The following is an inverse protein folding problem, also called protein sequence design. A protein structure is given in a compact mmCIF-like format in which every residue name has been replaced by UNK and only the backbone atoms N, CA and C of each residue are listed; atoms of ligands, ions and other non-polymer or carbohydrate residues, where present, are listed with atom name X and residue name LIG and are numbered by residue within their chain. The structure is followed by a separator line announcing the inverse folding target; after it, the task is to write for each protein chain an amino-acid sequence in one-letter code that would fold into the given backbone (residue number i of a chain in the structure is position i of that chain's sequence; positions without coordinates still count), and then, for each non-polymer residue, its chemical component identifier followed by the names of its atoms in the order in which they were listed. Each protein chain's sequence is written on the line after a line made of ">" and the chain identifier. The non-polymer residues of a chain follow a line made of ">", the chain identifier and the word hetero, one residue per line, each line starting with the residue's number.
data_IF_749008562392
#
_entry.id   IF_749008562392
#
_cell.length_a   1.000
_cell.length_b   1.000
_cell.length_c   1.000
_cell.angle_alpha   90.00
_cell.angle_beta   90.00
_cell.angle_gamma   90.00
#
_symmetry.space_group_name_H-M   'P 1'
#
loop_
_entity.id
_entity.type
_entity.pdbx_description
1 polymer ?
#
# COMPACT_ATOMS: atom_id res chain seq x y z
N UNK A 1 -22.77 9.83 -15.45
CA UNK A 1 -23.46 8.81 -16.35
C UNK A 1 -24.54 8.13 -14.71
N UNK A 2 -25.53 7.91 -15.30
CA UNK A 2 -26.44 7.42 -13.81
C UNK A 2 -26.31 5.76 -14.50
N UNK A 3 -25.63 4.77 -14.20
CA UNK A 3 -25.95 3.05 -14.92
C UNK A 3 -26.81 2.76 -13.85
N UNK A 4 -26.21 2.39 -12.64
CA UNK A 4 -26.59 2.30 -11.22
C UNK A 4 -27.50 2.72 -10.35
N UNK A 5 -28.58 2.14 -9.59
CA UNK A 5 -29.31 2.74 -8.54
C UNK A 5 -28.73 3.65 -7.14
N UNK A 6 -29.13 4.86 -7.34
CA UNK A 6 -28.21 5.85 -6.11
C UNK A 6 -28.10 5.15 -4.92
N UNK A 7 -29.27 4.22 -4.53
CA UNK A 7 -28.68 3.21 -3.14
C UNK A 7 -27.23 2.74 -3.08
N UNK A 8 -26.26 2.15 -4.12
CA UNK A 8 -25.37 1.57 -4.29
C UNK A 8 -24.35 2.96 -3.82
N UNK A 9 -24.33 4.03 -4.12
CA UNK A 9 -23.42 4.82 -4.57
C UNK A 9 -23.63 5.24 -2.88
N UNK A 10 -24.97 5.79 -2.33
CA UNK A 10 -25.20 5.91 -0.71
C UNK A 10 -24.64 5.04 -0.21
N UNK A 11 -24.53 3.95 -0.27
CA UNK A 11 -23.88 2.66 0.90
C UNK A 11 -22.81 2.47 1.00
N UNK A 12 -21.77 2.90 -0.18
CA UNK A 12 -20.38 2.77 -0.56
C UNK A 12 -19.90 4.28 0.27
N UNK A 13 -20.65 5.33 0.00
CA UNK A 13 -20.38 6.56 0.72
C UNK A 13 -20.45 6.89 2.26
N UNK A 14 -21.68 5.76 2.94
CA UNK A 14 -21.59 5.59 4.43
C UNK A 14 -20.76 4.97 4.72
N UNK A 15 -20.68 3.64 3.59
CA UNK A 15 -19.43 2.92 4.23
C UNK A 15 -17.72 3.57 4.52
N UNK A 16 -17.61 4.24 3.68
CA UNK A 16 -16.42 5.30 3.54
C UNK A 16 -16.38 6.14 4.76
N UNK A 17 -17.67 6.42 4.97
CA UNK A 17 -17.56 8.08 5.72
C UNK A 17 -17.16 7.65 6.93
N UNK A 18 -18.22 6.22 7.37
CA UNK A 18 -18.67 6.30 8.86
C UNK A 18 -19.61 6.48 9.37
N UNK A 19 -20.46 7.53 8.82
CA UNK A 19 -21.33 8.43 8.79
C UNK A 19 -22.64 8.85 7.65
N UNK A 20 -23.85 8.47 8.12
CA UNK A 20 -24.70 9.28 7.37
C UNK A 20 -24.43 10.81 6.85
N UNK A 21 -24.56 11.84 7.75
CA UNK A 21 -24.29 12.98 7.59
C UNK A 21 -23.13 13.34 6.77
N UNK A 22 -21.87 12.66 7.08
CA UNK A 22 -20.43 13.23 6.05
C UNK A 22 -20.70 12.62 4.30
N UNK A 23 -20.82 11.22 4.64
CA UNK A 23 -21.46 11.00 3.39
C UNK A 23 -22.58 11.64 2.57
N UNK A 24 -23.34 12.10 3.03
CA UNK A 24 -24.59 13.20 2.61
C UNK A 24 -23.81 14.55 2.15
N UNK A 25 -22.83 15.00 3.46
CA UNK A 25 -22.18 16.29 2.87
C UNK A 25 -20.98 15.91 1.28
N UNK A 26 -20.31 14.45 1.41
CA UNK A 26 -19.38 14.39 0.24
C UNK A 26 -20.62 14.41 -1.11
N UNK A 27 -21.66 13.62 -0.78
CA UNK A 27 -22.50 13.32 -1.84
C UNK A 27 -23.28 14.79 -2.46
N UNK A 28 -22.90 16.05 -1.85
CA UNK A 28 -23.59 16.63 -2.07
C UNK A 28 -25.05 16.93 -1.71
N UNK A 29 -25.77 16.20 -0.90
CA UNK A 29 -27.15 15.54 -0.93
C UNK A 29 -27.65 15.84 0.88
N UNK A 30 -29.12 15.72 0.97
CA UNK A 30 -29.35 15.98 2.03
C UNK A 30 -28.96 14.03 2.72
N UNK A 31 -28.88 14.82 4.41
CA UNK A 31 -28.73 13.77 5.05
C UNK A 31 -29.92 12.31 5.10
N UNK A 32 -31.44 13.13 4.90
CA UNK A 32 -32.23 12.69 5.57
C UNK A 32 -32.48 11.36 3.56
N UNK A 33 -32.21 12.07 2.90
CA UNK A 33 -31.98 11.50 1.30
C UNK A 33 -31.37 9.98 1.52
N UNK A 34 -30.19 10.34 2.06
CA UNK A 34 -29.12 9.17 2.21
C UNK A 34 -29.93 8.43 3.20
N UNK A 35 -30.24 8.72 4.31
CA UNK A 35 -30.80 7.61 5.06
C UNK A 35 -31.94 6.71 4.77
N UNK A 36 -32.85 7.29 3.93
CA UNK A 36 -34.24 6.58 3.17
C UNK A 36 -33.54 5.85 2.15
N UNK A 37 -32.59 5.71 1.81
CA UNK A 37 -31.91 5.10 0.60
C UNK A 37 -31.57 3.96 1.47
N UNK A 38 -30.55 3.81 2.17
CA UNK A 38 -29.83 3.19 3.35
C UNK A 38 -31.20 2.32 4.08
N UNK A 39 -32.28 2.54 4.61
CA UNK A 39 -33.45 2.07 5.54
C UNK A 39 -33.62 1.18 4.03
N UNK A 40 -33.91 2.13 2.83
CA UNK A 40 -34.43 1.17 1.57
C UNK A 40 -34.36 -0.09 1.52
N UNK A 41 -33.24 0.01 1.28
CA UNK A 41 -31.94 -1.18 0.85
C UNK A 41 -31.91 -2.33 1.64
N UNK A 42 -32.00 -1.77 3.02
CA UNK A 42 -32.07 -2.54 4.01
C UNK A 42 -33.57 -4.05 3.90
N UNK A 43 -34.23 -2.76 4.01
CA UNK A 43 -35.37 -3.64 3.77
C UNK A 43 -35.61 -4.42 2.90
N UNK A 44 -35.17 -4.00 1.59
CA UNK A 44 -35.25 -4.92 0.38
C UNK A 44 -34.28 -5.96 0.84
N UNK A 45 -32.92 -6.59 0.98
CA UNK A 45 -32.33 -7.43 1.53
C UNK A 45 -32.80 -8.14 2.75
N UNK A 46 -34.02 -7.43 3.78
CA UNK A 46 -34.53 -7.98 4.71
C UNK A 46 -33.38 -8.33 5.90
N UNK A 47 -32.24 -7.37 5.50
CA UNK A 47 -31.00 -7.35 7.22
C UNK A 47 -30.26 -5.95 7.17
N UNK A 48 -30.39 -5.47 8.35
CA UNK A 48 -29.31 -3.72 8.38
C UNK A 48 -28.13 -4.68 8.06
N UNK A 49 -27.68 -3.56 7.27
CA UNK A 49 -26.40 -3.61 6.40
C UNK A 49 -25.35 -2.49 7.07
N UNK A 50 -25.66 -1.64 8.09
CA UNK A 50 -25.11 -0.95 9.38
C UNK A 50 -25.23 -1.22 10.60
N UNK A 51 -24.10 -1.48 11.70
CA UNK A 51 -24.59 -1.20 13.44
C UNK A 51 -24.36 0.13 13.90
N UNK A 52 -25.45 0.84 14.77
CA UNK A 52 -25.04 1.93 15.07
C UNK A 52 -24.19 1.68 16.75
N UNK A 53 -22.98 2.49 16.21
CA UNK A 53 -22.05 2.42 17.59
C UNK A 53 -22.33 4.30 18.37
N UNK A 54 -21.80 3.67 19.43
CA UNK A 54 -21.26 5.38 20.03
C UNK A 54 -20.43 6.39 18.86
N UNK A 55 -19.10 5.88 18.20
CA UNK A 55 -18.60 6.73 17.55
C UNK A 55 -18.80 6.83 16.12
N UNK A 56 -20.40 6.28 15.99
CA UNK A 56 -20.93 6.12 14.30
C UNK A 56 -21.35 5.05 13.66
N UNK A 57 -21.46 4.89 12.74
CA UNK A 57 -21.46 3.31 11.32
C UNK A 57 -20.71 2.52 11.39
N UNK A 58 -21.09 1.39 11.95
CA UNK A 58 -19.94 0.35 11.63
C UNK A 58 -20.83 0.09 10.58
N UNK A 59 -19.95 -1.27 9.37
CA UNK A 59 -20.76 -2.27 8.52
C UNK A 59 -21.14 -3.77 9.92
N UNK A 60 -22.62 -3.77 9.12
CA UNK A 60 -22.42 -5.27 10.27
C UNK A 60 -22.26 -6.66 8.93
N UNK A 61 -22.11 -7.65 9.35
CA UNK A 61 -21.71 -9.19 8.95
C UNK A 61 -22.53 -8.89 7.18
N UNK A 62 -23.41 -8.56 6.96
CA UNK A 62 -24.37 -8.37 5.90
C UNK A 62 -23.54 -7.30 4.92
N UNK A 63 -23.55 -6.06 5.46
CA UNK A 63 -23.05 -5.04 4.68
C UNK A 63 -21.30 -4.95 3.95
N UNK A 64 -20.78 -6.04 5.16
CA UNK A 64 -19.38 -6.85 4.15
C UNK A 64 -19.73 -7.65 3.49
N UNK A 65 -20.35 -8.69 3.19
CA UNK A 65 -20.92 -9.17 2.52
C UNK A 65 -21.44 -8.38 0.74
N UNK A 66 -22.38 -7.51 1.20
CA UNK A 66 -22.39 -6.04 0.16
C UNK A 66 -21.39 -5.16 -0.30
N UNK A 67 -20.10 -5.12 0.64
CA UNK A 67 -19.33 -4.39 -0.13
C UNK A 67 -18.98 -4.69 -0.86
N UNK A 68 -18.41 -5.56 -1.10
CA UNK A 68 -17.43 -6.89 -1.99
C UNK A 68 -18.47 -6.54 -3.51
N UNK A 69 -19.62 -6.83 -3.47
CA UNK A 69 -20.64 -6.65 -4.54
C UNK A 69 -20.38 -4.64 -5.31
N UNK A 70 -20.43 -4.21 -4.27
CA UNK A 70 -20.64 -3.06 -4.54
C UNK A 70 -19.29 -2.36 -4.92
N UNK A 71 -18.50 -2.85 -4.50
CA UNK A 71 -17.19 -2.49 -4.99
C UNK A 71 -16.83 -2.97 -6.79
N UNK A 72 -17.45 -4.11 -6.87
CA UNK A 72 -17.52 -4.65 -8.43
C UNK A 72 -18.68 -3.64 -9.14
N UNK A 73 -19.60 -3.46 -8.93
CA UNK A 73 -20.61 -2.91 -10.07
C UNK A 73 -20.03 -1.56 -9.86
N UNK A 74 -19.30 -0.78 -9.22
CA UNK A 74 -19.05 0.51 -8.96
C UNK A 74 -17.72 0.98 -9.84
N UNK A 75 -16.73 -0.03 -9.79
CA UNK A 75 -15.39 -0.39 -10.88
C UNK A 75 -16.04 -0.20 -11.83
N UNK A 76 -16.62 -1.63 -12.69
CA UNK A 76 -17.05 -1.75 -13.61
C UNK A 76 -17.92 -0.48 -14.59
N UNK A 77 -19.05 -0.04 -13.99
CA UNK A 77 -19.23 1.25 -13.98
C UNK A 77 -18.16 2.45 -14.76
N UNK A 78 -17.10 2.57 -13.42
CA UNK A 78 -16.16 3.18 -13.74
C UNK A 78 -15.29 2.91 -15.78
N UNK A 79 -15.02 1.78 -15.31
CA UNK A 79 -14.51 1.13 -16.66
C UNK A 79 -15.34 1.03 -17.64
N UNK A 80 -16.61 1.18 -17.76
CA UNK A 80 -17.02 1.02 -18.82
C UNK A 80 -17.60 2.65 -19.19
N UNK A 81 -17.44 3.49 -18.51
CA UNK A 81 -17.45 4.99 -18.60
C UNK A 81 -16.09 5.46 -18.92
N UNK A 82 -15.08 5.01 -18.60
CA UNK A 82 -12.87 5.14 -19.27
C UNK A 82 -13.14 4.92 -20.72
N UNK A 83 -13.73 3.60 -21.27
CA UNK A 83 -13.68 2.71 -22.28
C UNK A 83 -14.65 3.66 -23.43
N UNK A 84 -15.86 3.90 -22.93
CA UNK A 84 -16.68 5.08 -23.64
C UNK A 84 -15.49 6.57 -23.67
N UNK A 85 -15.21 7.17 -23.13
CA UNK A 85 -14.67 7.94 -23.16
C UNK A 85 -13.34 7.88 -24.30
N UNK A 86 -12.28 6.65 -24.06
CA UNK A 86 -11.69 6.76 -25.26
C UNK A 86 -12.11 6.50 -26.30
N UNK A 87 -13.34 5.90 -26.59
CA UNK A 87 -13.81 5.45 -27.72
C UNK A 87 -13.96 7.25 -28.74
N UNK A 88 -14.08 8.12 -27.90
CA UNK A 88 -14.27 9.49 -27.95
C UNK A 88 -12.95 10.13 -27.72
N UNK A 89 -11.51 9.61 -28.06
CA UNK A 89 -10.51 9.71 -28.23
C UNK A 89 -9.85 10.78 -27.07
N UNK A 90 -10.54 10.54 -25.77
CA UNK A 90 -10.74 11.45 -24.87
C UNK A 90 -9.49 10.17 -23.40
N UNK A 91 -8.37 10.42 -23.54
CA UNK A 91 -7.81 9.65 -22.31
C UNK A 91 -8.03 9.93 -21.27
N UNK A 92 -8.78 10.31 -20.49
CA UNK A 92 -9.30 10.25 -19.29
C UNK A 92 -9.35 9.37 -18.40
N UNK A 93 -8.79 9.41 -16.67
CA UNK A 93 -9.39 8.12 -16.13
C UNK A 93 -8.98 8.65 -14.76
N UNK A 94 -9.42 7.53 -13.74
CA UNK A 94 -8.43 7.67 -12.20
C UNK A 94 -7.88 6.47 -11.76
N UNK A 95 -6.90 6.65 -11.09
CA UNK A 95 -6.18 5.65 -10.26
C UNK A 95 -6.40 5.87 -9.07
N UNK A 96 -6.89 4.89 -7.97
CA UNK A 96 -6.57 4.89 -6.86
C UNK A 96 -5.81 3.35 -6.55
N UNK A 97 -5.00 4.18 -5.55
CA UNK A 97 -3.87 3.10 -5.29
C UNK A 97 -3.60 3.66 -3.50
N UNK A 98 -2.89 2.53 -2.96
CA UNK A 98 -2.42 2.09 -1.55
C UNK A 98 -1.08 1.77 -1.66
N UNK A 99 -0.03 2.27 -1.00
CA UNK A 99 1.20 1.76 -1.20
C UNK A 99 2.17 2.26 0.29
N UNK A 100 2.72 1.27 0.93
CA UNK A 100 3.83 1.91 2.24
C UNK A 100 4.33 2.89 1.91
N UNK A 101 4.65 3.24 2.99
CA UNK A 101 5.62 4.34 3.65
C UNK A 101 7.07 4.74 2.43
N UNK A 102 7.47 3.48 2.84
CA UNK A 102 9.06 3.33 2.20
C UNK A 102 9.17 3.47 0.30
N UNK A 103 8.05 3.38 -0.12
CA UNK A 103 7.56 3.79 -1.42
C UNK A 103 7.59 5.24 -1.74
N UNK A 104 7.40 6.26 -0.89
CA UNK A 104 7.49 7.10 -1.29
C UNK A 104 8.63 8.48 -1.76
N UNK A 105 9.48 8.01 -1.11
CA UNK A 105 10.43 9.14 -1.15
C UNK A 105 10.72 9.47 -2.81
N UNK A 106 10.80 8.08 -3.88
CA UNK A 106 11.24 7.94 -4.86
C UNK A 106 10.70 7.06 -6.07
N UNK A 107 10.35 5.91 -5.33
CA UNK A 107 9.29 5.01 -6.47
C UNK A 107 8.27 5.24 -6.99
N UNK A 108 7.28 6.01 -5.89
CA UNK A 108 6.19 6.30 -6.81
C UNK A 108 5.75 7.75 -7.38
N UNK A 109 6.68 8.65 -7.07
CA UNK A 109 7.25 9.73 -7.77
C UNK A 109 7.78 9.88 -9.06
N UNK A 110 8.52 8.42 -9.55
CA UNK A 110 9.26 8.49 -10.67
C UNK A 110 8.34 7.37 -11.75
N UNK A 111 7.24 6.89 -10.77
CA UNK A 111 6.37 5.76 -11.46
C UNK A 111 5.13 6.72 -11.63
N UNK A 112 4.79 8.13 -10.89
CA UNK A 112 3.89 8.53 -11.46
C UNK A 112 4.10 9.88 -12.67
N UNK A 113 5.88 10.11 -12.65
CA UNK A 113 5.74 10.82 -12.92
C UNK A 113 5.76 10.58 -14.56
N UNK A 114 6.63 9.16 -15.14
CA UNK A 114 6.56 8.92 -16.45
C UNK A 114 4.71 8.38 -16.32
N UNK A 115 3.68 7.96 -15.88
CA UNK A 115 2.52 8.20 -16.39
C UNK A 115 1.69 9.64 -16.84
N UNK A 116 2.35 10.52 -15.84
CA UNK A 116 1.46 11.86 -16.53
C UNK A 116 2.33 12.00 -17.59
N UNK A 117 3.31 11.89 -18.37
CA UNK A 117 4.21 11.92 -19.06
C UNK A 117 2.98 11.62 -20.31
N UNK A 118 3.08 10.12 -20.47
CA UNK A 118 2.12 9.76 -21.44
C UNK A 118 0.66 9.88 -21.35
N UNK A 119 -0.21 10.23 -19.97
CA UNK A 119 -1.39 10.52 -19.87
C UNK A 119 -2.00 11.55 -18.83
N UNK A 120 -1.62 12.77 -19.27
CA UNK A 120 -1.59 13.95 -18.48
C UNK A 120 -3.53 14.46 -17.77
N UNK A 121 -3.85 13.89 -18.35
CA UNK A 121 -5.69 14.03 -18.30
C UNK A 121 -6.07 12.45 -17.15
N UNK A 122 -5.03 11.62 -16.81
CA UNK A 122 -5.62 11.29 -15.52
C UNK A 122 -5.12 11.11 -14.11
N UNK A 123 -5.74 11.37 -13.40
CA UNK A 123 -5.91 12.12 -12.22
C UNK A 123 -5.42 10.50 -10.78
N UNK A 124 -4.62 10.55 -10.21
CA UNK A 124 -3.84 9.69 -9.43
C UNK A 124 -4.06 9.75 -7.96
N UNK A 125 -4.85 9.05 -7.34
CA UNK A 125 -5.22 9.48 -5.75
C UNK A 125 -4.16 8.27 -5.25
N UNK A 126 -2.94 8.36 -4.35
CA UNK A 126 -2.61 7.71 -3.38
C UNK A 126 -2.63 8.04 -2.06
N UNK A 127 -2.96 6.41 -1.46
CA UNK A 127 -3.09 6.56 0.09
C UNK A 127 -1.95 5.65 0.59
N UNK A 128 -0.80 6.56 1.41
CA UNK A 128 0.13 5.26 2.48
C UNK A 128 -0.80 4.73 3.71
N UNK A 129 -0.66 3.52 3.68
CA UNK A 129 -0.53 2.45 4.58
C UNK A 129 -0.11 1.27 5.40
N UNK A 130 0.54 0.66 6.20
CA UNK A 130 0.81 -0.61 6.44
C UNK A 130 0.78 -1.19 5.10
N UNK A 131 1.44 -2.64 5.49
CA UNK A 131 1.79 -3.88 4.34
C UNK A 131 0.61 -4.97 5.21
N UNK A 132 0.17 -4.50 6.68
CA UNK A 132 -1.22 -5.25 6.90
C UNK A 132 -2.49 -4.65 6.75
N UNK A 133 -2.62 -3.35 6.40
CA UNK A 133 -4.05 -2.85 5.59
C UNK A 133 -4.19 -3.01 4.16
N UNK A 134 -2.94 -3.04 3.40
CA UNK A 134 -3.36 -2.95 2.33
C UNK A 134 -4.36 -3.92 1.78
N UNK A 135 -4.17 -5.11 2.06
CA UNK A 135 -5.44 -6.39 1.34
C UNK A 135 -6.62 -5.93 1.61
N UNK A 136 -6.99 -5.48 2.53
CA UNK A 136 -7.88 -5.14 2.77
C UNK A 136 -8.91 -3.74 2.09
N UNK A 137 -7.86 -2.71 2.02
CA UNK A 137 -8.09 -1.74 1.11
C UNK A 137 -8.48 -2.52 -0.40
N UNK A 138 -7.19 -3.12 -0.68
CA UNK A 138 -7.72 -3.66 -2.62
C UNK A 138 -8.95 -5.02 -2.09
N UNK A 139 -9.29 -5.57 -1.99
CA UNK A 139 -10.19 -6.50 -1.61
C UNK A 139 -11.45 -5.60 -1.50
N UNK A 140 -11.71 -4.90 -0.48
CA UNK A 140 -13.16 -3.90 -0.45
C UNK A 140 -13.50 -3.01 -1.70
N UNK A 141 -12.25 -3.13 -2.46
CA UNK A 141 -12.47 -2.47 -3.35
C UNK A 141 -12.90 -0.17 -3.01
N UNK A 142 -11.40 -0.42 -2.10
CA UNK A 142 -11.33 1.21 -1.24
C UNK A 142 -10.53 1.59 -2.62
N UNK A 143 -9.04 1.12 -2.79
CA UNK A 143 -8.55 1.70 -3.79
C UNK A 143 -8.46 -0.06 -5.28
N UNK A 144 -7.87 0.45 -6.47
CA UNK A 144 -7.53 -0.29 -7.53
C UNK A 144 -6.36 -1.22 -7.07
N UNK A 145 -5.18 -0.68 -6.41
CA UNK A 145 -3.89 -1.03 -6.08
C UNK A 145 -3.43 -1.07 -5.51
N UNK A 146 -2.73 -2.10 -4.91
CA UNK A 146 -2.02 -2.05 -3.75
C UNK A 146 -0.49 -2.34 -3.93
N UNK A 147 0.68 -1.46 -3.36
CA UNK A 147 1.58 -1.84 -3.74
C UNK A 147 2.35 -2.30 -2.12
N UNK A 148 2.90 -3.33 -2.05
CA UNK A 148 3.55 -4.06 -0.35
C UNK A 148 4.51 -5.07 -0.66
N UNK A 149 5.10 -5.02 0.73
CA UNK A 149 6.25 -6.15 0.64
C UNK A 149 5.57 -7.03 1.38
N UNK A 150 6.10 -8.03 0.89
CA UNK A 150 6.01 -9.59 1.54
C UNK A 150 4.46 -9.99 2.27
N UNK A 151 3.52 -9.76 1.26
CA UNK A 151 2.60 -10.13 1.68
C UNK A 151 1.83 -11.46 1.58
N UNK A 152 0.88 -12.37 3.04
CA UNK A 152 1.04 -13.67 2.77
C UNK A 152 -0.16 -13.62 1.52
N UNK A 153 0.22 -14.99 1.33
CA UNK A 153 -0.65 -15.81 0.17
C UNK A 153 -2.41 -15.74 0.69
N UNK A 154 -3.14 -14.62 -0.60
CA UNK A 154 -4.45 -14.28 -0.22
C UNK A 154 -5.36 -14.87 -1.99
N UNK A 155 -6.06 -15.60 -1.22
CA UNK A 155 -6.83 -16.09 -2.80
C UNK A 155 -7.75 -14.59 -3.05
N UNK A 156 -7.91 -13.56 -2.36
CA UNK A 156 -8.85 -12.18 -2.60
C UNK A 156 -7.94 -11.16 -3.47
N UNK A 157 -5.96 -11.50 -3.58
CA UNK A 157 -5.77 -10.69 -4.41
C UNK A 157 -4.79 -11.70 -5.37
N UNK A 158 -4.88 -10.88 -6.15
CA UNK A 158 -3.93 -10.88 -7.31
C UNK A 158 -2.69 -10.28 -8.00
N UNK A 159 -1.63 -11.02 -7.82
CA UNK A 159 -0.40 -10.11 -7.74
C UNK A 159 0.13 -9.92 -9.38
N UNK A 160 0.28 -9.03 -9.53
CA UNK A 160 0.59 -8.72 -10.94
C UNK A 160 1.81 -8.38 -11.40
N UNK A 161 2.50 -7.86 -10.64
CA UNK A 161 4.30 -7.73 -11.21
C UNK A 161 5.08 -8.20 -9.18
N UNK A 162 6.15 -8.73 -9.44
CA UNK A 162 6.42 -9.26 -7.79
C UNK A 162 8.22 -8.92 -8.19
N UNK A 163 9.16 -7.81 -7.41
CA UNK A 163 10.52 -7.87 -7.50
C UNK A 163 10.97 -7.63 -6.19
N UNK A 164 12.36 -8.55 -5.88
CA UNK A 164 13.08 -9.15 -5.07
C UNK A 164 13.74 -8.24 -4.73
N UNK A 165 14.27 -7.55 -3.21
CA UNK A 165 15.18 -6.69 -2.93
C UNK A 165 16.22 -6.83 -1.76
N UNK A 166 17.49 -6.91 -1.81
CA UNK A 166 18.13 -7.85 -0.73
C UNK A 166 17.69 -6.65 0.99
N UNK A 167 17.58 -6.95 1.39
CA UNK A 167 17.66 -6.01 3.16
C UNK A 167 18.86 -6.08 3.59
N UNK A 168 19.03 -5.05 4.35
CA UNK A 168 20.61 -4.59 4.89
C UNK A 168 20.38 -4.11 6.53
N UNK A 169 21.39 -3.98 6.79
CA UNK A 169 22.06 -2.78 7.73
C UNK A 169 21.94 -1.21 7.06
N UNK A 170 22.05 0.01 7.74
CA UNK A 170 21.57 0.99 7.04
C UNK A 170 22.05 1.83 7.60
N UNK A 171 23.35 2.39 7.47
CA UNK A 171 24.20 3.45 8.25
C UNK A 171 25.25 4.41 7.68
N UNK A 172 25.60 5.25 8.86
CA UNK A 172 26.15 6.57 7.95
C UNK A 172 27.69 5.73 7.26
N UNK A 173 28.16 6.43 6.60
CA UNK A 173 30.10 6.37 5.88
C UNK A 173 30.69 6.42 6.64
N UNK A 174 30.44 6.86 8.18
CA UNK A 174 31.46 7.46 8.82
C UNK A 174 31.55 5.98 10.23
N UNK A 175 30.11 5.03 9.94
CA UNK A 175 29.97 4.05 10.90
C UNK A 175 31.02 2.71 10.71
N UNK A 176 31.40 2.12 11.97
CA UNK A 176 32.76 0.86 11.70
C UNK A 176 32.26 -0.37 10.90
N UNK A 177 31.16 -0.82 10.80
CA UNK A 177 30.49 -1.21 9.76
C UNK A 177 30.40 -1.12 8.17
N UNK A 178 30.65 0.22 8.01
CA UNK A 178 30.47 0.74 6.35
C UNK A 178 30.81 0.07 5.63
N UNK A 179 32.35 -0.24 5.57
CA UNK A 179 33.52 -0.93 4.62
C UNK A 179 32.51 -2.61 4.64
N UNK A 180 32.10 -3.25 5.34
CA UNK A 180 31.89 -4.73 5.10
C UNK A 180 31.03 -4.79 4.21
N UNK A 181 31.22 -5.98 2.84
CA UNK A 181 30.67 -6.48 1.56
C UNK A 181 29.03 -6.85 2.61
N UNK A 182 29.16 -7.12 3.36
CA UNK A 182 28.18 -8.06 4.02
C UNK A 182 27.94 -8.12 5.69
N UNK A 183 26.81 -8.12 6.47
CA UNK A 183 26.57 -8.16 8.06
C UNK A 183 25.43 -9.55 7.98
N UNK A 184 26.28 -9.85 9.20
CA UNK A 184 25.21 -10.88 10.05
C UNK A 184 24.35 -9.34 11.43
N UNK A 185 23.35 -10.10 11.73
CA UNK A 185 22.50 -9.51 12.59
C UNK A 185 23.28 -9.55 14.14
N UNK A 186 24.08 -10.42 14.42
CA UNK A 186 24.97 -10.28 15.77
C UNK A 186 26.83 -9.53 15.20
N UNK A 187 27.03 -9.25 14.23
CA UNK A 187 27.61 -7.92 13.91
C UNK A 187 27.07 -6.83 14.69
N UNK A 188 25.28 -6.84 14.09
CA UNK A 188 24.94 -5.49 13.95
C UNK A 188 24.74 -5.14 16.21
N UNK A 189 24.33 -6.09 16.95
CA UNK A 189 24.03 -6.25 18.08
C UNK A 189 24.86 -5.50 19.07
N UNK A 190 26.15 -5.36 19.13
CA UNK A 190 26.93 -4.48 19.64
C UNK A 190 26.37 -2.85 19.74
N UNK A 191 25.88 -2.41 18.62
CA UNK A 191 25.54 -0.91 18.42
C UNK A 191 23.85 -1.20 18.26
N UNK A 192 23.67 0.44 18.80
CA UNK A 192 21.84 0.68 18.81
C UNK A 192 21.38 -0.02 17.64
N UNK A 193 20.17 -0.50 18.15
CA UNK A 193 19.30 -1.21 16.68
C UNK A 193 18.52 -0.30 16.85
N UNK A 194 17.56 -0.13 15.44
CA UNK A 194 16.48 0.84 14.93
C UNK A 194 15.62 -0.72 14.54
N UNK A 195 14.65 -0.77 14.84
CA UNK A 195 14.01 -1.74 14.19
C UNK A 195 12.36 -1.36 14.21
N UNK A 196 11.60 -2.43 13.24
CA UNK A 196 10.60 -1.85 12.91
C UNK A 196 9.76 -2.31 14.18
N UNK A 197 8.57 -1.81 14.02
CA UNK A 197 7.69 -2.45 14.85
C UNK A 197 6.47 -3.54 14.08
N UNK A 198 5.75 -4.24 14.44
CA UNK A 198 4.48 -5.16 13.95
C UNK A 198 4.10 -4.46 12.72
N UNK A 199 3.90 -3.53 12.68
CA UNK A 199 3.05 -2.71 11.89
C UNK A 199 3.80 -3.16 9.79
N UNK A 200 5.04 -2.99 10.12
CA UNK A 200 6.28 -3.24 8.66
C UNK A 200 6.38 -4.63 8.95
N UNK A 201 5.93 -5.05 7.26
CA UNK A 201 6.54 -6.25 6.86
C UNK A 201 8.17 -6.95 7.44
N UNK A 202 8.96 -5.72 7.38
CA UNK A 202 10.17 -6.16 8.02
C UNK A 202 10.33 -6.62 9.27
N UNK A 203 9.44 -6.19 10.17
CA UNK A 203 9.37 -7.21 11.47
C UNK A 203 8.95 -8.46 11.17
N UNK A 204 8.41 -9.20 10.30
CA UNK A 204 8.44 -10.95 10.05
C UNK A 204 9.25 -10.79 9.75
N UNK A 205 9.95 -10.21 8.33
CA UNK A 205 11.23 -10.78 7.48
C UNK A 205 12.42 -10.74 9.20
N UNK A 206 12.02 -9.93 9.64
CA UNK A 206 13.82 -9.95 11.05
C UNK A 206 13.68 -10.93 11.81
N UNK A 207 12.17 -11.35 12.27
CA UNK A 207 11.74 -12.48 13.49
C UNK A 207 12.31 -13.51 13.59
N UNK A 208 12.79 -14.28 12.35
CA UNK A 208 13.38 -15.67 12.19
C UNK A 208 14.87 -15.17 12.56
N UNK A 209 15.46 -14.25 11.86
CA UNK A 209 16.62 -13.66 11.86
C UNK A 209 17.51 -13.62 13.72
N UNK A 210 16.25 -13.01 14.19
CA UNK A 210 16.74 -11.90 15.37
C UNK A 210 16.58 -13.90 16.38
N UNK A 211 15.63 -14.94 16.35
CA UNK A 211 15.54 -15.92 16.91
C UNK A 211 16.67 -16.62 16.81
N UNK A 212 17.28 -17.12 15.42
CA UNK A 212 18.47 -17.65 15.40
C UNK A 212 20.05 -17.00 15.83
N UNK A 213 19.74 -15.58 15.83
CA UNK A 213 20.89 -14.86 15.98
C UNK A 213 21.70 -15.46 17.37
N UNK A 214 21.31 -16.46 18.62
CA UNK A 214 22.03 -16.64 19.52
C UNK A 214 22.63 -15.39 20.54
N UNK A 215 22.15 -14.47 20.16
CA UNK A 215 22.35 -13.04 21.20
C UNK A 215 20.84 -12.81 21.35
N UNK A 216 20.98 -11.92 22.62
CA UNK A 216 19.90 -10.99 23.04
C UNK A 216 19.80 -9.73 22.41
N UNK A 217 18.69 -9.99 21.18
CA UNK A 217 18.30 -8.28 20.12
C UNK A 217 17.13 -7.71 20.94
N UNK A 218 17.91 -6.85 21.94
CA UNK A 218 16.71 -5.51 22.27
C UNK A 218 16.95 -4.68 21.47
N UNK A 219 16.44 -3.79 21.10
CA UNK A 219 16.26 -2.68 19.99
C UNK A 219 16.34 -1.03 21.04
N UNK A 220 17.34 -0.10 20.50
CA UNK A 220 16.73 1.11 21.78
C UNK A 220 16.15 2.05 20.39
N UNK A 221 15.26 1.66 19.68
CA UNK A 221 14.21 2.38 19.09
C UNK A 221 13.37 1.45 18.26
N UNK A 222 11.94 1.51 18.65
CA UNK A 222 10.97 0.61 17.89
C UNK A 222 10.67 1.63 16.94
N UNK A 223 10.13 1.47 15.80
CA UNK A 223 8.92 2.61 15.01
C UNK A 223 8.66 1.68 14.05
N UNK A 224 7.40 2.80 13.84
CA UNK A 224 6.61 1.96 12.09
C UNK A 224 6.43 3.14 11.27
N UNK A 225 7.38 3.63 11.13
CA UNK A 225 8.06 4.57 10.05
C UNK A 225 9.11 4.49 9.59
N UNK A 226 9.12 4.07 8.41
CA UNK A 226 10.54 3.97 7.45
C UNK A 226 11.08 5.28 7.43
N UNK A 227 10.48 6.08 7.09
CA UNK A 227 11.27 7.19 7.67
C UNK A 227 12.10 8.20 8.60
N UNK A 228 11.05 7.52 9.66
CA UNK A 228 11.72 8.17 11.26
C UNK A 228 13.36 6.89 11.18
N UNK A 229 12.93 5.56 10.86
CA UNK A 229 14.37 4.71 10.96
C UNK A 229 14.74 5.42 10.42
N UNK A 230 15.32 5.40 8.91
CA UNK A 230 15.88 5.89 7.88
C UNK A 230 16.70 7.74 8.82
N UNK A 231 15.91 8.67 9.01
CA UNK A 231 16.82 9.70 9.70
C UNK A 231 17.05 9.33 10.73
N UNK A 232 16.87 8.66 11.67
CA UNK A 232 17.59 7.81 13.02
C UNK A 232 19.00 7.93 12.58
N UNK A 233 19.31 6.47 11.99
CA UNK A 233 20.00 6.36 11.23
C UNK A 233 21.41 7.46 10.17
N UNK A 234 20.55 8.25 9.52
CA UNK A 234 21.35 9.45 9.09
C UNK A 234 21.93 10.02 9.96
N UNK A 235 21.57 10.46 11.27
CA UNK A 235 21.87 11.35 12.66
C UNK A 235 23.01 9.98 13.61
N UNK A 236 23.38 8.83 12.67
CA UNK A 236 24.14 8.36 13.56
C UNK A 236 23.59 7.84 15.12
N UNK A 237 22.39 7.84 14.98
CA UNK A 237 21.65 7.08 16.32
C UNK A 237 21.73 5.56 16.50
N UNK A 238 21.98 4.71 15.50
CA UNK A 238 22.05 3.03 14.95
C UNK A 238 22.16 2.71 14.21
N UNK A 239 21.84 1.31 14.43
CA UNK A 239 21.60 0.36 13.17
C UNK A 239 20.07 0.18 12.22
N UNK A 240 19.32 1.03 11.01
CA UNK A 240 17.93 0.87 10.98
C UNK A 240 18.63 -0.80 9.98
N UNK A 241 17.49 -1.35 9.88
CA UNK A 241 17.25 -2.55 8.76
C UNK A 241 16.02 -2.12 7.91
N UNK A 242 16.38 -2.05 6.23
CA UNK A 242 15.66 -1.88 5.02
C UNK A 242 16.15 -2.41 4.34
N UNK A 243 15.45 -2.42 3.19
CA UNK A 243 15.91 -2.57 1.59
C UNK A 243 16.54 -1.67 0.69
N UNK A 244 17.48 -1.72 -0.15
CA UNK A 244 17.73 -0.69 -0.93
C UNK A 244 16.98 0.68 -1.21
N UNK A 245 15.39 -0.02 -1.82
CA UNK A 245 14.57 0.60 -2.82
C UNK A 245 13.32 1.93 -1.37
N UNK A 246 13.86 2.97 -1.89
CA UNK A 246 12.76 4.10 -0.69
C UNK A 246 15.07 4.90 -0.04
N UNK A 247 15.83 4.23 -0.64
CA UNK A 247 17.21 5.00 -0.02
C UNK A 247 18.07 5.14 -0.99
N UNK A 248 17.14 5.53 -2.51
CA UNK A 248 18.09 5.95 -3.74
C UNK A 248 18.67 7.28 -3.60
N UNK A 249 18.06 8.35 -2.94
CA UNK A 249 18.34 9.97 -2.89
C UNK A 249 19.65 9.48 -1.56
N UNK A 250 19.74 8.97 -0.56
CA UNK A 250 20.42 8.73 0.65
C UNK A 250 21.80 8.15 0.74
N UNK A 251 21.53 6.91 -0.47
CA UNK A 251 22.77 6.35 -1.06
C UNK A 251 23.68 7.01 -2.46
N UNK A 252 22.71 8.04 -2.98
CA UNK A 252 23.24 8.98 -4.40
C UNK A 252 23.93 10.11 -3.83
N UNK A 253 23.52 11.01 -2.43
CA UNK A 253 24.76 11.51 -1.29
C UNK A 253 25.00 10.87 -0.82
N UNK A 254 25.64 9.90 -0.80
CA UNK A 254 26.28 9.02 0.34
C UNK A 254 26.09 9.44 1.59
N UNK A 255 25.28 10.09 1.99
CA UNK A 255 24.62 10.37 3.42
C UNK A 255 24.43 8.71 3.77
N UNK A 256 23.94 8.01 3.72
CA UNK A 256 23.62 6.38 4.26
C UNK A 256 24.42 5.59 3.53
N UNK A 257 24.63 4.36 3.82
CA UNK A 257 25.49 3.56 3.56
C UNK A 257 24.62 1.99 3.42
N UNK A 258 24.01 1.26 2.46
CA UNK A 258 23.12 0.29 2.93
C UNK A 258 24.03 -0.95 3.08
N UNK A 259 24.20 -1.82 3.83
CA UNK A 259 25.13 -3.30 3.95
C UNK A 259 24.40 -4.39 3.99
N UNK A 260 24.59 -5.17 2.82
CA UNK A 260 23.56 -6.84 2.86
C UNK A 260 23.53 -7.64 3.77
N UNK A 261 22.46 -7.99 4.54
CA UNK A 261 22.30 -8.42 5.53
C UNK A 261 22.24 -9.98 4.74
N UNK A 262 23.16 -10.61 5.38
CA UNK A 262 23.28 -12.25 5.30
C UNK A 262 23.56 -12.99 6.75
N UNK A 263 22.64 -13.58 6.70
CA UNK A 263 22.05 -14.65 8.33
C UNK A 263 22.48 -15.85 7.52
N UNK A 264 21.75 -17.20 7.16
CA UNK A 264 22.10 -18.09 6.61
C UNK A 264 22.30 -18.14 4.66
N UNK A 265 22.44 -16.89 4.52
CA UNK A 265 22.46 -16.87 2.58
C UNK A 265 21.68 -14.94 2.63
N UNK A 266 21.68 -15.02 1.63
CA UNK A 266 20.57 -13.55 1.49
C UNK A 266 19.45 -13.37 1.81
N UNK A 267 19.45 -12.41 2.44
CA UNK A 267 18.04 -11.78 2.80
C UNK A 267 17.28 -10.91 2.14
N UNK A 268 16.51 -11.33 1.71
CA UNK A 268 15.35 -10.71 0.73
C UNK A 268 13.84 -10.30 1.09
N UNK A 269 13.56 -9.15 0.57
CA UNK A 269 12.15 -8.78 0.43
C UNK A 269 11.46 -8.86 -0.37
N UNK A 270 9.92 -8.89 -1.07
CA UNK A 270 9.46 -8.73 -1.81
C UNK A 270 8.05 -7.79 -2.20
N UNK A 271 8.37 -6.47 -3.21
CA UNK A 271 7.71 -5.87 -2.92
C UNK A 271 6.65 -5.98 -4.72
N UNK A 272 5.54 -6.16 -4.11
CA UNK A 272 4.07 -6.91 -5.17
C UNK A 272 3.69 -5.79 -5.19
N UNK A 273 3.38 -5.81 -6.76
CA UNK A 273 1.54 -4.90 -6.73
C UNK A 273 1.23 -5.71 -7.13
N UNK A 274 -0.35 -5.51 -6.52
CA UNK A 274 -1.28 -5.99 -6.39
C UNK A 274 -3.05 -5.66 -6.85
N UNK A 275 -3.85 -6.16 -7.21
CA UNK A 275 -4.74 -5.88 -7.34
C UNK A 275 -6.14 -6.80 -6.53
N UNK A 276 -7.22 -6.56 -6.76
CA UNK A 276 -8.29 -7.70 -6.32
C UNK A 276 -8.25 -8.86 -7.54
N UNK A 277 -8.61 -10.25 -6.74
CA UNK A 277 -8.98 -11.46 -7.82
C UNK A 277 -9.95 -11.27 -8.67
N UNK A 278 -10.23 -11.86 -9.87
CA UNK A 278 -11.09 -11.67 -11.12
C UNK A 278 -11.68 -10.02 -10.88
N UNK A 279 -10.67 -9.06 -10.62
CA UNK A 279 -11.44 -8.14 -11.24
C UNK A 279 -10.85 -7.65 -12.58
N UNK A 280 -11.31 -6.68 -13.41
CA UNK A 280 -11.01 -6.08 -14.46
C UNK A 280 -10.45 -4.69 -14.68
N UNK A 281 -9.08 -4.06 -15.33
CA UNK A 281 -8.71 -3.26 -14.77
C UNK A 281 -9.09 -2.24 -16.40
N UNK A 282 -9.31 -0.74 -15.32
CA UNK A 282 -9.78 0.28 -16.00
C UNK A 282 -8.50 0.53 -16.82
N UNK A 283 -8.94 1.34 -18.28
CA UNK A 283 -7.78 1.48 -19.56
C UNK A 283 -6.75 2.36 -18.31
N UNK A 284 -6.97 3.81 -17.84
CA UNK A 284 -5.75 3.88 -16.84
C UNK A 284 -5.08 3.41 -15.80
N UNK A 285 -5.77 2.41 -15.23
CA UNK A 285 -4.76 1.37 -14.09
C UNK A 285 -4.68 0.79 -15.13
N UNK A 286 -4.90 -0.25 -16.00
CA UNK A 286 -3.90 -1.01 -16.59
C UNK A 286 -2.49 -0.23 -17.03
N UNK A 287 -2.53 1.06 -17.83
CA UNK A 287 -1.82 1.75 -18.16
C UNK A 287 -0.35 2.51 -17.33
N UNK A 288 -0.98 2.62 -15.83
CA UNK A 288 -0.43 2.42 -14.34
C UNK A 288 0.42 1.42 -13.99
N UNK A 289 -0.22 0.11 -14.10
CA UNK A 289 0.13 -1.08 -14.16
C UNK A 289 1.07 -1.87 -15.05
N UNK A 290 1.56 -1.27 -15.76
CA UNK A 290 2.12 -1.52 -17.01
C UNK A 290 3.57 -0.20 -16.20
N UNK A 291 3.91 0.63 -16.16
CA UNK A 291 4.41 1.53 -15.48
C UNK A 291 4.96 0.79 -14.23
N UNK A 292 4.29 0.39 -13.98
CA UNK A 292 4.48 0.26 -11.98
C UNK A 292 5.50 -1.18 -12.59
N UNK A 293 4.99 -2.07 -13.01
CA UNK A 293 5.59 -3.28 -13.89
C UNK A 293 7.19 -2.90 -14.29
N UNK A 294 6.88 -2.13 -15.05
CA UNK A 294 8.49 -2.38 -15.33
C UNK A 294 9.55 -1.22 -14.57
N UNK A 295 9.09 -0.39 -13.57
CA UNK A 295 9.99 0.25 -12.85
C UNK A 295 9.94 -0.90 -11.39
N UNK A 296 9.27 -1.78 -11.06
CA UNK A 296 9.85 -2.78 -9.87
C UNK A 296 10.62 -3.75 -10.97
N UNK A 297 10.59 -4.19 -11.88
CA UNK A 297 11.42 -5.11 -12.28
C UNK A 297 12.73 -4.59 -13.07
N UNK A 298 12.83 -3.27 -13.60
CA UNK A 298 14.16 -2.66 -13.28
C UNK A 298 14.99 -2.30 -12.27
N UNK A 299 13.97 -1.70 -11.12
CA UNK A 299 14.74 -2.03 -9.75
C UNK A 299 15.13 -3.10 -9.05
N UNK A 300 14.53 -3.96 -9.59
CA UNK A 300 15.25 -5.59 -9.19
C UNK A 300 16.38 -6.04 -9.74
N UNK A 301 16.51 -5.71 -11.05
CA UNK A 301 17.83 -5.90 -11.58
C UNK A 301 18.97 -5.49 -11.22
N UNK A 302 18.51 -4.18 -10.89
CA UNK A 302 19.87 -3.31 -10.12
C UNK A 302 20.02 -4.01 -8.73
N UNK A 303 19.38 -4.71 -8.85
CA UNK A 303 19.93 -5.61 -7.22
C UNK A 303 20.27 -6.58 -7.42
N UNK A 304 20.97 -6.83 -8.28
CA UNK A 304 21.59 -8.77 -8.00
C UNK A 304 22.83 -8.16 -8.84
#
# INVERSE_FOLDING_TARGET
>A
MRIHSPAIRYFDAVRKAGSIREAARRLNVASSAVNRQILKLEAELGTPLFERLPGGLKLSSAGEVLTRHVAIVLRDAERTRSELDALKGVKTGRVELTAVEGLSADFLPSVIGRMLEGHSRVRIKVVTAGSTTIPALVVNGDVDLGLAFSLPRNPELHQLAVGRFRLGAVVTPNHPLAGRKHVRLGDCADFPLIMSDSQLSIRALMHPIIVHSGRPITPAVEANSIELMKNLAEHNLGIAFMSRIGLEKELSQETLVHIPLEDRGPVFTELGLYMRANASLPVAVDAFVQVATAEIHRRAKDEG
#
